data_IF_652412554561
#
_entry.id   IF_652412554561
#
_cell.length_a   1.000
_cell.length_b   1.000
_cell.length_c   1.000
_cell.angle_alpha   90.00
_cell.angle_beta   90.00
_cell.angle_gamma   90.00
#
_symmetry.space_group_name_H-M   'P 1'
#
loop_
_entity.id
_entity.type
_entity.pdbx_description
1 polymer ?
#
# COMPACT_ATOMS: atom_id res chain seq x y z
N UNK A 1 -4.38 -6.05 -17.88
CA UNK A 1 -2.72 -5.87 -17.87
C UNK A 1 -2.29 -7.22 -17.28
N UNK A 2 -1.80 -8.35 -17.51
CA UNK A 2 -1.65 -9.85 -16.83
C UNK A 2 -0.10 -9.27 -16.25
N UNK A 3 0.50 -8.29 -15.82
CA UNK A 3 1.44 -8.39 -15.18
C UNK A 3 1.66 -8.52 -13.50
N UNK A 4 2.62 -9.43 -13.27
CA UNK A 4 2.78 -9.52 -11.97
C UNK A 4 2.98 -8.39 -11.52
N UNK A 5 2.88 -7.47 -9.99
CA UNK A 5 3.01 -6.05 -9.59
C UNK A 5 3.89 -6.22 -8.40
N UNK A 6 4.42 -5.47 -7.70
CA UNK A 6 4.57 -5.19 -6.03
C UNK A 6 4.07 -3.91 -5.87
N UNK A 7 4.02 -3.87 -4.97
CA UNK A 7 3.53 -2.42 -4.26
C UNK A 7 4.39 -1.99 -2.82
N UNK A 8 5.08 -0.70 -2.78
CA UNK A 8 5.66 -0.36 -1.70
C UNK A 8 4.62 0.63 -1.27
N UNK A 9 4.33 0.87 0.37
CA UNK A 9 3.46 1.78 1.28
C UNK A 9 4.84 2.20 1.98
N UNK A 10 4.63 3.67 2.18
CA UNK A 10 5.45 4.39 3.41
C UNK A 10 4.02 4.74 4.57
N UNK A 11 3.90 4.15 5.80
CA UNK A 11 2.44 4.70 6.76
C UNK A 11 3.57 5.75 7.25
N UNK A 12 3.13 7.35 6.69
CA UNK A 12 3.26 8.27 7.84
C UNK A 12 1.77 9.08 8.96
N UNK A 13 1.85 8.63 9.89
CA UNK A 13 0.91 8.36 10.69
C UNK A 13 0.42 9.97 10.87
N UNK A 14 -0.36 10.42 11.52
CA UNK A 14 -0.76 12.18 11.73
C UNK A 14 -0.50 11.85 13.46
N UNK A 15 -0.32 10.77 14.03
CA UNK A 15 0.37 11.24 15.54
C UNK A 15 1.02 10.07 16.04
N UNK A 16 1.43 9.80 17.31
CA UNK A 16 2.33 8.89 17.68
C UNK A 16 1.71 7.83 18.23
N UNK A 17 -0.03 7.69 17.71
CA UNK A 17 -0.58 6.41 18.19
C UNK A 17 -0.09 5.48 18.02
N UNK A 18 -0.58 3.91 18.58
CA UNK A 18 0.08 2.78 17.88
C UNK A 18 -0.81 2.74 16.73
N UNK A 19 -0.51 1.95 15.66
CA UNK A 19 -1.68 1.30 14.42
C UNK A 19 -0.48 0.29 13.82
N UNK A 20 -1.52 -0.78 13.49
CA UNK A 20 -0.93 -1.79 13.06
C UNK A 20 -1.05 -1.74 11.74
N UNK A 21 -0.07 -2.11 10.73
CA UNK A 21 0.59 -1.50 9.69
C UNK A 21 -0.22 -2.37 8.57
N UNK A 22 -0.54 -3.84 9.11
CA UNK A 22 -1.43 -4.39 8.22
C UNK A 22 -3.15 -3.51 8.07
N UNK A 23 -3.22 -3.13 9.16
CA UNK A 23 -4.60 -2.51 9.37
C UNK A 23 -4.33 -1.03 8.27
N UNK A 24 -3.48 -0.87 8.42
CA UNK A 24 -3.20 0.43 7.56
C UNK A 24 -2.90 -0.08 6.18
N UNK A 25 -2.42 -1.05 5.40
CA UNK A 25 -2.00 -1.56 4.52
C UNK A 25 -3.78 -1.85 3.99
N UNK A 26 -4.56 -2.30 4.47
CA UNK A 26 -5.50 -3.05 4.10
C UNK A 26 -6.59 -2.13 2.91
N UNK A 27 -6.31 -0.75 3.59
CA UNK A 27 -7.28 0.60 2.99
C UNK A 27 -6.85 0.50 1.92
N UNK A 28 -5.51 0.84 1.45
CA UNK A 28 -5.02 1.04 0.13
C UNK A 28 -5.20 0.07 -0.73
N UNK A 29 -4.82 -1.68 -0.44
CA UNK A 29 -5.28 -2.22 -1.38
C UNK A 29 -6.94 -2.42 -1.57
N UNK A 30 -7.32 -2.62 -0.78
CA UNK A 30 -8.80 -2.29 -0.97
C UNK A 30 -9.45 -1.11 -1.86
N UNK A 31 -8.56 0.21 -1.73
CA UNK A 31 -9.35 1.02 -2.30
C UNK A 31 -8.78 0.87 -4.40
N UNK A 32 -7.45 0.39 -4.14
CA UNK A 32 -6.80 0.46 -5.27
C UNK A 32 -7.81 -0.83 -6.38
N UNK A 33 -8.22 -1.83 -5.73
CA UNK A 33 -9.00 -2.73 -6.39
C UNK A 33 -10.72 -2.37 -6.44
N UNK A 34 -11.17 -1.60 -5.76
CA UNK A 34 -12.40 -0.92 -5.48
C UNK A 34 -12.38 -0.21 -6.67
N UNK A 35 -11.11 0.41 -7.09
CA UNK A 35 -10.91 1.73 -7.95
C UNK A 35 -10.87 1.12 -9.19
N UNK A 36 -10.80 0.16 -10.05
CA UNK A 36 -10.39 -1.30 -10.99
C UNK A 36 -8.86 -0.49 -11.66
N UNK A 37 -8.16 -0.25 -10.60
CA UNK A 37 -6.69 -0.53 -10.65
C UNK A 37 -5.57 -1.73 -11.25
N UNK A 38 -6.41 -2.46 -10.40
CA UNK A 38 -6.19 -3.94 -10.00
C UNK A 38 -7.33 -4.39 -10.79
N UNK A 39 -7.21 -5.38 -11.49
CA UNK A 39 -8.19 -7.10 -11.44
C UNK A 39 -8.59 -8.00 -10.68
N UNK A 40 -7.33 -8.05 -9.77
CA UNK A 40 -7.89 -9.05 -8.61
C UNK A 40 -6.36 -8.58 -7.58
N UNK A 41 -6.14 -8.77 -6.50
CA UNK A 41 -5.43 -8.61 -5.45
C UNK A 41 -4.55 -9.70 -5.46
N UNK A 42 -4.46 -10.69 -6.25
CA UNK A 42 -3.22 -11.79 -6.74
C UNK A 42 -2.53 -11.25 -7.49
N UNK A 43 -2.93 -10.30 -8.00
CA UNK A 43 -1.75 -9.70 -9.27
C UNK A 43 -0.12 -9.00 -8.00
N UNK A 44 -0.21 -8.85 -6.94
CA UNK A 44 0.34 -8.50 -6.00
C UNK A 44 1.22 -9.92 -5.57
N UNK A 45 2.66 -9.78 -6.26
CA UNK A 45 3.29 -10.59 -5.82
C UNK A 45 3.98 -10.38 -4.14
N UNK A 46 4.50 -9.06 -4.08
CA UNK A 46 5.46 -8.44 -3.62
C UNK A 46 4.45 -7.12 -2.77
N UNK A 47 4.54 -7.43 -1.54
CA UNK A 47 3.80 -6.02 -0.80
C UNK A 47 4.63 -5.77 0.54
N UNK A 48 5.03 -4.48 0.58
CA UNK A 48 6.17 -3.87 1.31
C UNK A 48 5.77 -2.53 2.07
N UNK A 49 5.07 -2.71 3.32
CA UNK A 49 4.76 -1.85 3.92
C UNK A 49 6.10 -1.53 4.83
N UNK A 50 5.84 -0.07 5.16
CA UNK A 50 7.00 0.65 6.40
C UNK A 50 6.74 1.49 7.28
N UNK A 51 6.82 1.49 8.13
CA UNK A 51 6.19 2.96 9.06
C UNK A 51 7.30 4.34 9.05
N UNK A 52 6.69 5.64 8.38
CA UNK A 52 7.66 6.55 8.12
C UNK A 52 7.20 7.54 9.79
N UNK A 53 8.19 8.55 9.20
CA UNK A 53 7.67 9.59 10.58
C UNK A 53 6.48 10.12 10.58
N UNK A 54 5.86 10.70 11.59
CA UNK A 54 4.20 11.55 11.86
C UNK A 54 4.28 12.46 11.02
N UNK A 55 3.37 12.88 10.39
CA UNK A 55 3.32 14.09 9.28
C UNK A 55 1.56 14.72 9.78
N UNK A 56 1.89 16.11 9.80
CA UNK A 56 0.70 16.77 9.95
C UNK A 56 -0.88 15.93 8.89
N UNK A 57 -1.78 15.78 9.68
CA UNK A 57 -3.08 14.97 8.28
C UNK A 57 -2.81 13.62 8.11
N UNK A 58 -1.52 12.99 8.85
CA UNK A 58 -0.74 11.58 7.84
C UNK A 58 -1.24 11.57 6.56
N UNK A 59 -0.04 10.86 6.36
CA UNK A 59 0.45 10.16 4.79
C UNK A 59 0.52 8.64 4.47
N UNK A 60 -0.22 8.53 3.27
CA UNK A 60 0.11 7.56 2.23
C UNK A 60 0.99 7.71 1.36
N UNK A 61 2.31 7.28 1.18
CA UNK A 61 2.92 6.86 -0.08
C UNK A 61 2.71 5.67 -0.47
N UNK A 62 2.76 5.16 -1.54
CA UNK A 62 1.78 4.40 -2.65
C UNK A 62 2.80 4.22 -3.45
N UNK A 63 3.77 3.36 -4.20
CA UNK A 63 4.05 3.32 -5.45
C UNK A 63 4.24 1.71 -6.16
N UNK A 64 3.10 1.32 -7.15
CA UNK A 64 3.42 0.20 -7.53
C UNK A 64 4.12 0.18 -9.18
N UNK A 65 4.85 -0.75 -8.77
CA UNK A 65 5.86 -1.39 -10.20
C UNK A 65 5.77 -2.77 -10.41
N UNK A 66 5.67 -3.01 -12.13
CA UNK A 66 5.73 -4.52 -12.52
C UNK A 66 6.92 -5.09 -12.20
N UNK A 67 6.82 -5.93 -11.83
CA UNK A 67 8.09 -6.84 -11.28
C UNK A 67 7.96 -8.24 -12.60
N UNK A 68 9.91 -8.18 -12.77
CA UNK A 68 9.84 -9.49 -13.67
C UNK A 68 10.74 -10.54 -13.28
N UNK A 69 10.09 -10.96 -13.16
CA UNK A 69 11.17 -12.62 -12.67
C UNK A 69 11.93 -13.48 -13.99
#
# INVERSE_FOLDING_TARGET
MSGRLAIKVIAEPPDKRRRDLDNILKAPLDALTHAGVLMDDEQFDEINIVRGQPVSGGRLGVKIYPIMH
#
